data_IF_339903487068
#
_entry.id   IF_339903487068
#
_cell.length_a   1.000
_cell.length_b   1.000
_cell.length_c   1.000
_cell.angle_alpha   90.00
_cell.angle_beta   90.00
_cell.angle_gamma   90.00
#
_symmetry.space_group_name_H-M   'P 1'
#
loop_
_entity.id
_entity.type
_entity.pdbx_description
1 polymer ?
#
# COMPACT_ATOMS: atom_id res chain seq x y z
N UNK A 1 17.42 21.95 -26.71
CA UNK A 1 17.58 21.62 -25.55
C UNK A 1 16.45 20.43 -25.42
N UNK A 2 17.82 19.17 -25.44
CA UNK A 2 17.54 18.18 -25.41
C UNK A 2 16.05 17.61 -24.46
N UNK A 3 15.26 16.85 -24.82
CA UNK A 3 13.86 16.40 -23.97
C UNK A 3 14.39 15.62 -23.03
N UNK A 4 15.79 15.35 -22.96
CA UNK A 4 15.98 14.25 -21.86
C UNK A 4 16.61 14.91 -20.59
N UNK A 5 16.91 15.98 -21.03
CA UNK A 5 17.66 17.48 -19.98
C UNK A 5 16.66 17.31 -18.52
N UNK A 6 15.70 17.65 -19.09
CA UNK A 6 14.25 18.02 -17.95
C UNK A 6 14.01 17.10 -17.41
N UNK A 7 13.75 15.57 -17.80
CA UNK A 7 13.28 14.35 -17.42
C UNK A 7 14.90 13.82 -15.94
N UNK A 8 15.58 14.21 -16.23
CA UNK A 8 16.93 14.35 -15.51
C UNK A 8 16.83 15.09 -14.19
N UNK A 9 16.39 16.06 -14.58
CA UNK A 9 16.12 17.41 -13.35
C UNK A 9 14.68 17.02 -12.79
N UNK A 10 13.63 16.34 -13.14
CA UNK A 10 12.23 15.67 -12.40
C UNK A 10 12.50 14.70 -11.76
N UNK A 11 14.10 13.53 -12.02
CA UNK A 11 13.77 12.12 -11.70
C UNK A 11 13.31 12.38 -9.74
N UNK A 12 13.18 11.52 -9.56
CA UNK A 12 13.32 11.04 -8.03
C UNK A 12 12.76 9.63 -7.92
N UNK A 13 14.54 9.06 -7.52
CA UNK A 13 14.68 7.78 -7.33
C UNK A 13 13.86 7.18 -6.44
N UNK A 14 13.65 5.48 -6.23
CA UNK A 14 13.97 4.84 -5.23
C UNK A 14 14.15 5.01 -3.99
N UNK A 15 15.74 4.96 -4.35
CA UNK A 15 16.70 5.34 -3.33
C UNK A 15 16.46 6.29 -2.05
N UNK A 16 16.36 7.96 -3.13
CA UNK A 16 16.23 8.99 -2.54
C UNK A 16 14.55 8.63 -1.85
N UNK A 17 13.36 8.36 -2.36
CA UNK A 17 12.58 8.17 -1.68
C UNK A 17 12.40 7.34 -0.02
N UNK A 18 13.24 5.89 -0.48
CA UNK A 18 13.69 5.53 0.63
C UNK A 18 14.54 6.37 1.99
N UNK A 19 15.10 6.98 1.38
CA UNK A 19 16.29 7.50 2.38
C UNK A 19 15.68 8.89 2.79
N UNK A 20 14.52 9.04 2.31
CA UNK A 20 14.00 10.44 2.62
C UNK A 20 12.57 10.03 3.38
N UNK A 21 12.09 8.49 3.78
CA UNK A 21 11.22 7.77 4.31
C UNK A 21 10.09 7.98 3.99
N UNK A 22 9.67 8.32 2.77
CA UNK A 22 8.19 8.08 1.75
C UNK A 22 8.31 6.87 1.46
N UNK A 23 8.96 5.78 1.46
CA UNK A 23 8.39 4.86 1.12
C UNK A 23 9.55 3.85 2.26
N UNK A 24 9.10 2.92 2.57
CA UNK A 24 8.97 1.92 3.55
C UNK A 24 9.91 0.33 2.47
N UNK A 25 11.54 -0.22 2.52
CA UNK A 25 11.01 -1.31 1.98
C UNK A 25 10.26 -2.68 2.74
N UNK A 26 9.93 -3.46 2.00
CA UNK A 26 9.19 -4.78 2.93
C UNK A 26 10.26 -6.07 3.08
N UNK A 27 10.75 -6.71 4.17
CA UNK A 27 11.33 -7.77 4.02
C UNK A 27 11.55 -8.69 3.35
N UNK A 28 11.81 -9.27 2.39
CA UNK A 28 11.76 -10.11 1.41
C UNK A 28 11.35 -11.62 2.03
N UNK A 29 11.77 -11.93 3.46
CA UNK A 29 11.39 -13.28 3.81
C UNK A 29 9.88 -13.08 4.52
N UNK A 30 9.03 -12.10 4.79
CA UNK A 30 7.52 -11.93 4.93
C UNK A 30 7.38 -11.77 3.74
N UNK A 31 7.47 -11.27 2.41
CA UNK A 31 7.16 -11.32 1.04
C UNK A 31 6.91 -12.77 0.59
N UNK A 32 7.88 -13.78 0.81
CA UNK A 32 7.82 -14.64 0.23
C UNK A 32 6.82 -16.14 0.83
N UNK A 33 6.53 -15.77 2.46
CA UNK A 33 5.68 -16.60 2.84
C UNK A 33 4.77 -15.67 2.23
N UNK A 34 4.17 -14.77 2.08
CA UNK A 34 2.49 -14.33 1.43
C UNK A 34 2.19 -14.45 0.31
N UNK A 35 3.62 -15.52 -0.73
CA UNK A 35 3.69 -16.02 -2.03
C UNK A 35 4.48 -15.18 -2.64
N UNK A 36 4.62 -13.59 -2.52
CA UNK A 36 5.13 -12.39 -3.46
C UNK A 36 7.03 -12.84 -3.52
N UNK A 37 7.60 -12.84 -4.97
CA UNK A 37 8.76 -12.84 -5.06
C UNK A 37 9.66 -11.36 -5.23
N UNK A 38 8.91 -10.59 -5.50
CA UNK A 38 8.82 -9.60 -6.00
C UNK A 38 9.61 -8.36 -4.38
N UNK A 39 10.53 -7.22 -5.00
CA UNK A 39 10.44 -6.60 -3.82
C UNK A 39 9.31 -5.83 -4.14
N UNK A 40 8.82 -5.41 -2.90
CA UNK A 40 7.46 -4.69 -2.31
C UNK A 40 8.16 -4.06 -1.21
N UNK A 41 7.46 -2.66 -1.74
CA UNK A 41 7.43 -1.04 -0.77
C UNK A 41 6.15 -0.63 -0.60
N UNK A 42 6.00 -0.26 0.86
CA UNK A 42 4.73 0.45 0.57
C UNK A 42 5.21 1.80 0.97
N UNK A 43 3.88 2.83 0.74
CA UNK A 43 4.38 4.19 1.45
C UNK A 43 4.24 4.32 2.51
N UNK A 44 4.93 5.63 3.44
CA UNK A 44 5.02 5.69 4.44
C UNK A 44 3.86 5.56 5.52
N UNK A 45 3.33 6.05 4.21
CA UNK A 45 1.47 6.93 5.08
C UNK A 45 0.48 5.27 4.97
N UNK A 46 0.80 4.21 4.45
CA UNK A 46 0.24 2.88 4.45
C UNK A 46 1.21 2.40 5.64
N UNK A 47 2.27 2.31 5.68
CA UNK A 47 2.90 1.41 6.83
C UNK A 47 2.64 1.74 7.97
N UNK A 48 2.70 3.26 8.07
CA UNK A 48 2.69 4.00 9.66
C UNK A 48 1.20 3.59 10.25
N UNK A 49 0.24 4.02 9.46
CA UNK A 49 -1.04 4.06 9.96
C UNK A 49 -1.85 2.28 10.07
N UNK A 50 -1.54 1.36 8.77
CA UNK A 50 -2.01 0.10 8.89
C UNK A 50 -0.70 -1.04 8.72
N UNK A 51 0.02 -0.63 9.00
CA UNK A 51 1.13 -1.80 9.72
C UNK A 51 1.30 -1.69 11.15
N UNK A 52 2.30 -0.59 11.43
CA UNK A 52 2.82 -0.16 13.07
C UNK A 52 1.53 -0.04 13.95
N UNK A 53 1.89 -1.00 14.98
CA UNK A 53 0.65 -0.93 15.86
C UNK A 53 0.61 -0.03 17.05
N UNK A 54 -0.32 0.77 17.55
CA UNK A 54 -0.28 1.48 18.10
C UNK A 54 -0.40 1.21 19.36
N UNK A 55 0.50 1.89 20.61
CA UNK A 55 0.70 1.64 22.04
C UNK A 55 -0.05 1.35 22.62
N UNK A 56 -0.03 0.03 23.32
CA UNK A 56 -1.44 0.17 24.34
C UNK A 56 -2.50 -0.98 23.73
N UNK A 57 -2.11 -1.46 22.09
CA UNK A 57 -2.75 -2.15 21.56
C UNK A 57 -2.17 -3.60 21.44
N UNK A 58 -2.75 -4.50 22.51
CA UNK A 58 -2.21 -5.92 22.66
C UNK A 58 -2.65 -6.63 21.96
N UNK A 59 -3.64 -6.88 21.12
CA UNK A 59 -4.35 -7.66 20.35
C UNK A 59 -3.58 -7.88 18.76
N UNK A 60 -2.80 -7.03 18.21
CA UNK A 60 -2.05 -6.96 17.21
C UNK A 60 -0.82 -7.10 17.34
N UNK A 61 -0.24 -7.77 15.96
CA UNK A 61 1.21 -7.89 15.45
C UNK A 61 1.60 -7.26 14.69
N UNK A 62 2.46 -6.29 14.25
CA UNK A 62 2.77 -5.98 13.11
C UNK A 62 3.30 -6.51 12.11
N UNK A 63 3.67 -7.86 12.04
CA UNK A 63 3.91 -9.02 11.12
C UNK A 63 2.65 -9.40 10.64
N UNK A 64 1.55 -9.99 11.66
CA UNK A 64 0.44 -10.36 10.94
C UNK A 64 -0.59 -9.17 10.54
N UNK A 65 -0.73 -7.73 10.77
CA UNK A 65 -0.91 -6.84 9.54
C UNK A 65 -0.12 -6.79 8.40
N UNK A 66 0.78 -6.87 8.85
CA UNK A 66 2.43 -6.81 7.26
C UNK A 66 1.54 -8.14 6.24
N UNK A 67 1.56 -8.97 7.16
CA UNK A 67 1.17 -9.83 6.14
C UNK A 67 -0.19 -10.44 5.60
N UNK A 68 -0.88 -9.97 5.93
CA UNK A 68 -2.35 -9.84 5.60
C UNK A 68 -2.18 -8.98 4.04
N UNK A 69 -1.93 -7.55 4.43
CA UNK A 69 -1.49 -7.01 3.58
C UNK A 69 -0.87 -8.26 2.13
N UNK A 70 0.11 -8.16 2.40
CA UNK A 70 0.68 -8.66 1.29
C UNK A 70 -0.30 -9.99 1.09
N UNK A 71 -0.83 -11.23 1.98
CA UNK A 71 -1.41 -12.03 1.51
C UNK A 71 -2.69 -11.43 0.38
N UNK A 72 -3.06 -10.19 0.50
CA UNK A 72 -4.34 -9.62 -0.43
C UNK A 72 -3.92 -9.53 -1.44
N UNK A 73 -2.38 -8.65 -1.63
CA UNK A 73 -2.10 -8.25 -3.13
C UNK A 73 -1.38 -9.62 -3.73
N UNK A 74 -1.31 -10.43 -3.40
CA UNK A 74 -0.87 -11.86 -3.82
C UNK A 74 -2.11 -12.35 -4.37
N UNK A 75 -3.42 -12.62 -3.72
CA UNK A 75 -4.35 -12.60 -3.82
C UNK A 75 -4.66 -12.66 -5.45
N UNK A 76 -4.90 -10.86 -5.19
CA UNK A 76 -5.34 -10.22 -6.28
C UNK A 76 -4.76 -10.34 -7.39
N UNK A 77 -2.87 -10.63 -7.13
CA UNK A 77 -2.03 -10.73 -8.41
C UNK A 77 -2.48 -11.96 -9.24
N UNK A 78 -3.10 -13.03 -8.64
CA UNK A 78 -3.47 -14.17 -8.93
C UNK A 78 -4.73 -14.16 -9.99
N UNK A 79 -5.26 -13.13 -9.56
CA UNK A 79 -7.14 -12.98 -10.52
C UNK A 79 -6.95 -12.12 -11.62
N UNK A 80 -5.91 -11.07 -11.23
CA UNK A 80 -5.63 -9.68 -12.34
C UNK A 80 -4.75 -9.69 -13.50
N UNK A 81 -4.87 -9.56 -14.85
CA UNK A 81 -3.59 -9.36 -15.48
C UNK A 81 -3.52 -7.84 -15.24
N UNK A 82 -3.92 -6.89 -14.72
CA UNK A 82 -3.47 -5.69 -14.69
C UNK A 82 -2.41 -5.26 -13.81
N UNK A 83 -1.26 -4.67 -13.98
CA UNK A 83 -0.33 -3.90 -13.24
C UNK A 83 -0.95 -3.08 -12.48
N UNK A 84 -2.13 -2.81 -12.23
CA UNK A 84 -2.79 -1.62 -10.92
C UNK A 84 -3.69 -2.93 -10.19
N UNK A 85 -3.60 -3.28 -8.75
CA UNK A 85 -4.37 -3.97 -8.14
C UNK A 85 -5.34 -3.13 -6.98
N UNK A 86 -6.65 -3.56 -7.03
CA UNK A 86 -7.44 -2.47 -5.91
C UNK A 86 -7.45 -3.73 -5.06
N UNK A 87 -7.63 -3.86 -3.54
CA UNK A 87 -7.86 -4.73 -2.94
C UNK A 87 -8.29 -4.15 -1.40
N UNK A 88 -8.88 -5.29 -0.64
CA UNK A 88 -9.49 -4.57 0.76
C UNK A 88 -8.90 -5.42 1.73
N UNK A 89 -8.25 -5.25 2.81
CA UNK A 89 -8.54 -5.52 4.25
C UNK A 89 -9.28 -5.20 5.45
N UNK A 90 -8.99 -5.81 6.47
CA UNK A 90 -9.48 -5.41 7.85
C UNK A 90 -8.56 -5.54 8.85
N UNK A 91 -8.50 -3.84 9.26
CA UNK A 91 -7.86 -3.86 10.41
C UNK A 91 -7.99 -2.89 11.97
N UNK A 92 -7.97 -3.24 12.59
CA UNK A 92 -8.08 -2.82 14.09
C UNK A 92 -7.15 -1.58 14.20
N UNK A 93 -8.18 -0.62 13.96
CA UNK A 93 -7.46 0.84 14.64
C UNK A 93 -8.19 1.52 15.87
N UNK A 94 -7.06 2.01 16.40
CA UNK A 94 -7.45 2.44 17.68
C UNK A 94 -8.70 3.86 18.06
N UNK A 95 -8.96 4.77 17.19
CA UNK A 95 -9.67 5.77 16.86
C UNK A 95 -10.64 5.49 16.00
N UNK A 96 -11.93 5.42 16.69
CA UNK A 96 -13.47 5.18 15.69
C UNK A 96 -13.61 6.75 15.13
N UNK A 97 -12.69 7.59 15.50
CA UNK A 97 -13.36 9.02 15.18
C UNK A 97 -13.07 9.78 14.02
N UNK A 98 -11.93 9.13 13.64
CA UNK A 98 -10.86 9.56 12.56
C UNK A 98 -10.78 8.83 11.30
N UNK A 99 -12.25 9.04 10.64
CA UNK A 99 -12.57 8.08 9.32
C UNK A 99 -11.96 9.01 8.42
N UNK A 100 -11.61 7.98 7.16
CA UNK A 100 -10.86 8.58 5.91
C UNK A 100 -12.14 7.93 4.97
N UNK A 101 -11.58 8.87 3.71
CA UNK A 101 -12.30 7.92 2.42
C UNK A 101 -12.45 6.70 1.96
N UNK A 102 -11.16 6.18 2.53
CA UNK A 102 -10.50 4.67 2.49
C UNK A 102 -10.90 3.78 3.12
N UNK A 103 -11.64 4.53 4.21
CA UNK A 103 -12.01 2.92 5.54
C UNK A 103 -13.64 3.11 5.66
N UNK A 104 -13.78 1.82 5.68
CA UNK A 104 -15.06 1.73 6.13
C UNK A 104 -15.85 1.11 7.42
N UNK A 105 -16.15 1.17 8.11
CA UNK A 105 -16.66 0.92 9.01
C UNK A 105 -17.26 -0.38 8.96
N UNK A 106 -16.57 -1.74 9.70
CA UNK A 106 -17.15 -2.69 9.88
C UNK A 106 -18.42 -3.20 10.92
N UNK A 107 -19.48 -3.82 10.53
CA UNK A 107 -20.77 -3.96 10.67
C UNK A 107 -20.46 -4.45 12.09
N UNK A 108 -21.10 -4.43 13.46
CA UNK A 108 -20.66 -4.97 14.53
C UNK A 108 -19.26 -4.78 15.34
N UNK A 109 -18.32 -4.01 14.83
CA UNK A 109 -17.09 -3.66 15.24
C UNK A 109 -17.16 -2.54 15.02
N UNK A 110 -17.20 -1.13 15.61
CA UNK A 110 -16.43 0.16 15.63
C UNK A 110 -15.15 0.57 15.60
N UNK A 111 -14.43 -0.39 16.14
CA UNK A 111 -12.88 -0.53 15.76
C UNK A 111 -12.21 -1.41 14.27
N UNK A 112 -13.10 -1.84 14.25
CA UNK A 112 -12.54 -2.78 13.03
C UNK A 112 -13.26 -2.31 11.72
N UNK A 113 -12.31 -2.04 10.91
CA UNK A 113 -11.95 -1.00 9.75
C UNK A 113 -11.77 -1.97 8.07
N UNK A 114 -12.53 -1.76 7.26
CA UNK A 114 -12.28 -2.28 5.52
C UNK A 114 -11.56 -0.86 5.23
N UNK A 115 -10.31 -1.68 4.76
CA UNK A 115 -9.60 -0.40 4.11
C UNK A 115 -9.03 -0.97 2.73
N UNK A 116 -9.21 -0.22 1.73
CA UNK A 116 -9.29 -0.01 0.63
C UNK A 116 -7.92 0.42 0.19
N UNK A 117 -6.94 -0.55 -0.37
CA UNK A 117 -5.05 0.19 -0.81
C UNK A 117 -5.52 -0.23 -2.54
N UNK A 118 -4.12 0.10 -2.99
CA UNK A 118 -3.96 -0.25 -3.94
C UNK A 118 -2.07 -0.51 -4.72
N UNK A 119 -2.29 -1.55 -4.86
CA UNK A 119 -0.79 -1.90 -5.52
C UNK A 119 -0.58 -2.05 -7.09
N UNK A 120 0.91 -1.46 -7.34
CA UNK A 120 1.00 -0.75 -8.87
C UNK A 120 2.32 -1.74 -9.10
N UNK A 121 2.32 -2.69 -10.36
CA UNK A 121 3.53 -3.32 -10.56
C UNK A 121 3.93 -2.39 -11.68
N UNK A 122 5.25 -2.63 -11.18
CA UNK A 122 6.43 -0.89 -11.92
C UNK A 122 7.56 -1.76 -12.08
N UNK A 123 8.20 -0.65 -12.30
CA UNK A 123 10.44 -0.88 -12.55
C UNK A 123 10.38 -0.76 -11.06
N UNK A 124 11.35 -0.92 -10.60
CA UNK A 124 12.21 -1.28 -9.39
C UNK A 124 13.11 0.39 -8.85
N UNK A 125 13.49 0.94 -10.16
CA UNK A 125 13.90 2.06 -10.30
C UNK A 125 14.18 2.62 -11.68
N UNK A 126 13.99 3.95 -11.50
CA UNK A 126 14.26 4.66 -13.02
C UNK A 126 15.38 3.82 -13.74
N UNK A 127 16.14 3.47 -13.50
CA UNK A 127 17.46 2.63 -14.15
C UNK A 127 17.36 1.54 -14.07
N UNK A 128 16.31 0.38 -13.75
CA UNK A 128 15.95 -0.65 -13.20
C UNK A 128 14.82 -1.67 -13.54
N UNK A 129 14.82 -1.49 -14.57
CA UNK A 129 13.36 -2.40 -15.07
C UNK A 129 12.57 -3.49 -14.74
N UNK A 130 13.28 -4.56 -13.42
CA UNK A 130 13.23 -5.23 -13.31
C UNK A 130 11.68 -5.23 -12.50
N UNK A 131 10.64 -5.88 -11.93
CA UNK A 131 9.63 -5.78 -11.38
C UNK A 131 9.53 -5.76 -10.01
N UNK A 132 8.65 -4.63 -9.22
CA UNK A 132 8.17 -4.53 -7.88
C UNK A 132 7.07 -4.04 -8.16
N UNK A 133 6.59 -4.07 -6.83
CA UNK A 133 5.42 -4.19 -6.11
C UNK A 133 5.26 -2.74 -5.05
N UNK A 134 4.66 -1.85 -5.69
CA UNK A 134 4.35 -0.46 -4.51
C UNK A 134 2.82 -0.48 -4.24
N UNK A 135 2.92 -0.53 -2.73
CA UNK A 135 1.47 -0.20 -2.26
C UNK A 135 1.17 0.94 -1.82
N UNK A 136 0.29 1.38 -1.36
CA UNK A 136 0.03 2.50 -1.43
C UNK A 136 -1.67 2.77 -1.09
N UNK A 137 -2.20 4.00 -0.51
CA UNK A 137 -3.80 3.89 -0.56
C UNK A 137 -4.36 4.19 -1.38
N UNK A 138 -5.57 3.81 -2.08
CA UNK A 138 -6.61 3.63 -3.25
C UNK A 138 -7.11 5.45 -3.24
N UNK A 139 -6.59 5.77 -4.12
CA UNK A 139 -7.02 7.35 -4.46
C UNK A 139 -8.10 7.53 -5.36
N UNK A 140 -8.82 8.07 -5.21
CA UNK A 140 -10.10 8.74 -6.01
C UNK A 140 -9.67 9.23 -7.11
N UNK A 141 -10.29 9.11 -8.63
CA UNK A 141 -9.82 9.89 -9.81
C UNK A 141 -10.77 11.21 -9.22
N UNK A 142 -10.07 12.44 -9.27
CA UNK A 142 -10.75 14.01 -9.38
C UNK A 142 -12.29 14.06 -10.41
N UNK A 143 -11.65 13.05 -10.60
CA UNK A 143 -13.53 13.32 -11.78
C UNK A 143 -13.96 12.35 -11.37
N UNK A 144 -14.38 11.49 -10.65
CA UNK A 144 -15.31 10.47 -10.41
C UNK A 144 -15.83 11.67 -9.47
N UNK A 145 -17.55 11.07 -9.62
CA UNK A 145 -18.75 11.62 -8.69
C UNK A 145 -18.78 10.51 -7.24
N UNK A 146 -19.12 11.71 -6.44
CA UNK A 146 -18.98 10.93 -4.85
C UNK A 146 -20.11 9.61 -5.02
N UNK A 147 -21.12 9.38 -5.77
CA UNK A 147 -22.35 8.34 -5.90
C UNK A 147 -21.63 6.94 -6.40
N UNK A 148 -20.34 7.13 -7.55
CA UNK A 148 -19.70 5.84 -7.82
C UNK A 148 -18.84 5.74 -6.41
N UNK A 149 -18.29 6.16 -5.42
CA UNK A 149 -17.29 5.39 -4.40
C UNK A 149 -18.41 4.16 -4.17
N UNK A 150 -17.63 2.96 -4.30
CA UNK A 150 -17.76 1.86 -3.44
C UNK A 150 -17.89 2.14 -1.98
N UNK A 151 -19.21 1.85 -1.09
CA UNK A 151 -19.53 2.34 0.27
C UNK A 151 -18.84 0.80 0.80
#
# INVERSE_FOLDING_TARGET
>A
MDSNDWKIIASYTRAEAIADGYQVPILPEIAKEAGIIFPVFFTRGVFDKYVVVPKGMTHQDENARLWDILFMVAMQARKSTSAELKFQFCCQLPDAGNWTRYEKVCEGNRLLREVTLKAVIGPLDLNDPSPAINDSVSRRRLNQPACQMPL
#
